data_IF_706950432713
#
_entry.id   IF_706950432713
#
_cell.length_a   1.000
_cell.length_b   1.000
_cell.length_c   1.000
_cell.angle_alpha   90.00
_cell.angle_beta   90.00
_cell.angle_gamma   90.00
#
_symmetry.space_group_name_H-M   'P 1'
#
loop_
_entity.id
_entity.type
_entity.pdbx_description
1 polymer ?
#
# COMPACT_ATOMS: atom_id res chain seq x y z
N UNK A 1 -4.24 -5.56 16.43
CA UNK A 1 -2.19 -5.95 15.57
C UNK A 1 -2.63 -6.61 15.44
N UNK A 2 -2.34 -6.82 13.50
CA UNK A 2 -1.61 -7.56 12.66
C UNK A 2 -0.17 -8.21 12.80
N UNK A 3 -0.01 -9.54 12.66
CA UNK A 3 1.63 -9.51 12.40
C UNK A 3 2.14 -9.82 11.16
N UNK A 4 2.53 -8.51 10.60
CA UNK A 4 2.38 -8.36 9.61
C UNK A 4 3.96 -9.02 8.72
N UNK A 5 5.04 -9.04 9.44
CA UNK A 5 6.31 -9.80 9.74
C UNK A 5 6.59 -11.74 9.58
N UNK A 6 5.58 -12.20 10.50
CA UNK A 6 5.14 -12.92 10.55
C UNK A 6 5.32 -14.07 8.49
N UNK A 7 5.93 -14.26 8.54
CA UNK A 7 6.33 -15.45 7.24
C UNK A 7 4.77 -16.02 6.50
N UNK A 8 4.81 -15.90 5.66
CA UNK A 8 3.84 -16.58 4.57
C UNK A 8 4.57 -17.78 3.51
N UNK A 9 5.41 -17.44 3.69
CA UNK A 9 6.29 -18.57 2.87
C UNK A 9 6.05 -19.72 3.23
N UNK A 10 5.58 -20.82 2.49
CA UNK A 10 4.44 -22.20 2.14
C UNK A 10 3.70 -22.50 3.58
N UNK A 11 2.85 -21.36 3.72
CA UNK A 11 1.66 -21.28 5.04
C UNK A 11 0.67 -20.88 4.27
N UNK A 12 -0.16 -22.00 3.64
CA UNK A 12 -1.86 -20.60 2.93
C UNK A 12 -2.51 -20.41 3.63
N UNK A 13 -2.85 -21.08 4.68
CA UNK A 13 -3.57 -20.00 5.90
C UNK A 13 -3.18 -18.39 6.53
N UNK A 14 -1.67 -18.74 6.48
CA UNK A 14 -1.16 -17.23 7.12
C UNK A 14 -1.20 -16.14 5.77
N UNK A 15 -0.69 -16.57 4.58
CA UNK A 15 -1.06 -16.28 3.36
C UNK A 15 -2.37 -15.73 3.04
N UNK A 16 -3.26 -16.10 3.22
CA UNK A 16 -4.63 -16.58 3.41
C UNK A 16 -5.04 -15.44 4.28
N UNK A 17 -4.92 -14.86 5.49
CA UNK A 17 -5.03 -14.25 6.30
C UNK A 17 -4.68 -12.71 6.19
N UNK A 18 -3.11 -12.85 5.38
CA UNK A 18 -2.40 -11.53 4.78
C UNK A 18 -2.93 -11.38 3.90
N UNK A 19 -3.05 -11.56 3.42
CA UNK A 19 -4.01 -11.24 1.79
C UNK A 19 -5.55 -10.85 2.09
N UNK A 20 -6.20 -11.32 3.02
CA UNK A 20 -7.58 -10.47 3.33
C UNK A 20 -7.47 -9.20 3.75
N UNK A 21 -6.62 -9.22 4.74
CA UNK A 21 -6.27 -8.38 5.72
C UNK A 21 -5.70 -6.93 5.22
N UNK A 22 -4.53 -7.33 4.44
CA UNK A 22 -4.12 -6.65 3.30
C UNK A 22 -4.88 -5.83 2.48
N UNK A 23 -5.97 -6.76 1.81
CA UNK A 23 -6.98 -6.31 0.63
C UNK A 23 -7.88 -5.10 1.63
N UNK A 24 -8.20 -5.49 2.93
CA UNK A 24 -9.49 -4.57 3.65
C UNK A 24 -8.35 -3.53 4.05
N UNK A 25 -7.43 -3.24 4.56
CA UNK A 25 -6.16 -2.20 5.10
C UNK A 25 -6.22 -1.22 3.61
N UNK A 26 -6.24 -2.04 2.12
CA UNK A 26 -5.84 -0.83 1.36
C UNK A 26 -7.38 -0.50 0.85
N UNK A 27 -8.53 -1.17 1.35
CA UNK A 27 -9.58 -0.69 0.54
C UNK A 27 -10.00 0.79 1.92
N UNK A 28 -9.83 0.62 2.84
CA UNK A 28 -9.71 1.59 4.17
C UNK A 28 -8.90 2.92 3.42
N UNK A 29 -7.64 2.48 2.93
CA UNK A 29 -6.83 3.43 2.28
C UNK A 29 -7.43 4.16 1.16
N UNK A 30 -8.05 3.26 0.17
CA UNK A 30 -8.55 4.32 -0.40
C UNK A 30 -9.80 5.03 -0.36
N UNK A 31 -10.31 4.61 0.85
CA UNK A 31 -11.62 5.75 1.40
C UNK A 31 -10.97 6.60 2.14
N UNK A 32 -9.97 6.40 3.09
CA UNK A 32 -9.01 7.87 3.68
C UNK A 32 -8.74 8.60 2.18
N UNK A 33 -8.11 8.08 1.12
CA UNK A 33 -7.53 9.30 -0.11
C UNK A 33 -8.90 9.89 -0.79
N UNK A 34 -9.98 9.53 -0.14
CA UNK A 34 -11.56 10.05 -1.38
C UNK A 34 -11.25 9.09 -2.50
N UNK A 35 -10.67 8.16 -2.92
CA UNK A 35 -10.96 7.67 -4.35
C UNK A 35 -11.96 7.23 -4.36
N UNK A 36 -12.42 8.56 -5.91
CA UNK A 36 -13.81 7.73 -6.81
C UNK A 36 -13.87 5.88 -7.00
N UNK A 37 -15.25 5.80 -6.36
CA UNK A 37 -15.19 4.40 -6.98
C UNK A 37 -15.02 4.06 -8.72
N UNK A 38 -14.48 2.84 -8.71
CA UNK A 38 -14.52 2.45 -10.09
C UNK A 38 -12.93 3.59 -10.57
N UNK A 39 -11.89 4.34 -10.00
CA UNK A 39 -10.92 5.78 -10.45
C UNK A 39 -9.84 4.41 -10.23
N UNK A 40 -9.95 3.59 -9.75
CA UNK A 40 -8.70 2.87 -9.04
C UNK A 40 -8.79 0.91 -8.81
N UNK A 41 -7.64 0.16 -9.72
CA UNK A 41 -7.76 -1.27 -8.90
C UNK A 41 -7.01 -1.83 -7.98
N UNK A 42 -7.89 -2.86 -7.39
CA UNK A 42 -7.24 -3.32 -6.59
C UNK A 42 -7.45 -4.92 -6.39
N UNK A 43 -6.26 -5.57 -6.73
CA UNK A 43 -5.70 -6.86 -7.42
C UNK A 43 -5.10 -7.62 -6.11
N UNK A 44 -5.06 -9.02 -6.05
CA UNK A 44 -4.46 -9.73 -5.21
C UNK A 44 -3.77 -10.89 -6.37
N UNK A 45 -2.32 -10.65 -6.35
CA UNK A 45 -1.74 -11.56 -6.91
C UNK A 45 -1.25 -12.54 -5.81
N UNK A 46 -1.58 -14.02 -5.84
CA UNK A 46 -1.30 -15.06 -4.62
C UNK A 46 0.06 -15.77 -5.17
N UNK A 47 0.13 -15.36 -6.36
CA UNK A 47 1.61 -16.39 -6.87
C UNK A 47 2.89 -16.08 -6.45
N UNK A 48 4.05 -16.73 -6.21
CA UNK A 48 5.05 -16.30 -6.03
C UNK A 48 4.91 -17.08 -4.06
N UNK A 49 6.16 -16.72 -3.74
CA UNK A 49 6.07 -17.23 -2.06
C UNK A 49 5.35 -16.99 -1.28
N UNK A 50 5.04 -15.70 -0.86
CA UNK A 50 4.13 -14.75 -0.04
C UNK A 50 3.16 -14.36 -0.68
N UNK A 51 3.26 -13.83 -2.21
CA UNK A 51 2.37 -12.91 -2.87
C UNK A 51 2.10 -11.34 -2.71
N UNK A 52 1.18 -10.80 -3.62
CA UNK A 52 1.52 -9.62 -3.17
C UNK A 52 -0.01 -8.90 -3.30
N UNK A 53 -0.41 -7.60 -3.36
CA UNK A 53 -2.10 -7.33 -3.22
C UNK A 53 -1.51 -5.30 -4.06
N UNK A 54 -2.07 -5.41 -4.51
CA UNK A 54 -1.67 -4.00 -5.24
C UNK A 54 -3.17 -3.21 -5.48
N UNK A 55 -2.76 -1.86 -5.27
CA UNK A 55 -3.77 -0.75 -4.91
C UNK A 55 -3.11 0.05 -6.26
N UNK A 56 -4.01 0.60 -7.08
CA UNK A 56 -3.67 1.37 -8.23
C UNK A 56 -4.57 2.20 -8.79
N UNK A 57 -4.92 3.20 -8.15
CA UNK A 57 -5.21 4.81 -9.04
C UNK A 57 -4.22 5.41 -10.18
N UNK A 58 -4.86 5.61 -11.06
CA UNK A 58 -4.31 6.39 -12.13
C UNK A 58 -2.89 7.30 -12.25
N UNK A 59 -2.62 7.64 -10.85
CA UNK A 59 -1.29 8.56 -10.13
C UNK A 59 -0.72 7.99 -9.46
N UNK A 60 -0.82 6.66 -8.93
CA UNK A 60 0.06 6.47 -7.74
C UNK A 60 -0.33 4.17 -7.69
N UNK A 61 0.75 3.78 -7.90
CA UNK A 61 0.79 2.37 -7.44
C UNK A 61 1.68 1.93 -6.39
N UNK A 62 0.48 1.17 -5.54
CA UNK A 62 0.80 0.58 -4.18
C UNK A 62 0.82 -0.41 -4.21
N UNK A 63 1.82 -1.02 -3.62
CA UNK A 63 2.02 -2.60 -3.62
C UNK A 63 1.96 -3.37 -2.27
N UNK A 64 1.87 -3.86 -1.58
CA UNK A 64 1.74 -4.72 -0.60
C UNK A 64 2.45 -6.62 -0.85
N UNK A 65 3.15 -6.61 0.17
CA UNK A 65 3.70 -7.50 -0.22
C UNK A 65 4.90 -7.99 0.81
N UNK A 66 5.69 -9.29 1.37
CA UNK A 66 7.00 -9.65 1.52
C UNK A 66 7.85 -9.79 0.96
N UNK A 67 8.59 -8.22 0.44
CA UNK A 67 9.40 -8.42 -0.59
C UNK A 67 10.99 -8.56 0.34
N UNK A 68 11.65 -9.69 -0.16
CA UNK A 68 12.75 -9.76 0.70
C UNK A 68 12.38 -10.02 2.43
N UNK A 69 12.48 -10.83 2.73
CA UNK A 69 12.05 -11.22 4.18
C UNK A 69 12.86 -11.03 5.63
N UNK A 70 14.00 -10.03 5.00
CA UNK A 70 14.98 -8.73 5.84
C UNK A 70 15.28 -7.72 5.88
N UNK A 71 14.08 -7.07 5.17
CA UNK A 71 13.85 -5.36 5.20
C UNK A 71 13.57 -4.58 5.77
N UNK A 72 12.23 -5.44 6.49
CA UNK A 72 10.97 -5.15 7.78
C UNK A 72 9.86 -3.51 6.39
N UNK A 73 10.34 -3.47 5.56
CA UNK A 73 9.86 -2.82 4.30
C UNK A 73 8.85 -3.72 3.57
N UNK A 74 7.33 -3.65 3.20
CA UNK A 74 6.86 -4.14 2.50
C UNK A 74 5.54 -3.63 2.07
N UNK A 75 5.70 -2.42 2.28
CA UNK A 75 4.82 -1.23 0.86
C UNK A 75 5.44 -0.73 0.38
N UNK A 76 5.19 -0.51 -0.85
CA UNK A 76 5.73 0.11 -2.06
C UNK A 76 5.09 0.90 -2.66
N UNK A 77 5.76 2.34 -2.79
CA UNK A 77 4.97 3.14 -3.30
C UNK A 77 5.32 4.17 -4.62
N UNK A 78 4.40 4.25 -5.87
CA UNK A 78 5.48 4.81 -6.53
C UNK A 78 4.76 5.68 -7.55
N UNK A 79 4.98 7.30 -8.17
CA UNK A 79 4.13 8.27 -8.77
C UNK A 79 4.10 7.52 -10.04
N UNK A 80 2.71 7.45 -10.55
CA UNK A 80 2.60 7.28 -12.43
C UNK A 80 2.11 8.23 -12.72
N UNK A 81 2.08 8.47 -14.15
CA UNK A 81 1.62 9.26 -15.10
C UNK A 81 0.48 9.17 -15.72
N UNK A 82 0.10 8.25 -15.54
CA UNK A 82 -1.29 7.17 -15.80
C UNK A 82 -1.44 6.07 -15.28
N UNK A 83 -2.79 5.28 -15.68
CA UNK A 83 -2.85 3.88 -15.57
C UNK A 83 -2.07 2.50 -16.11
N UNK A 84 -1.24 3.41 -16.93
CA UNK A 84 -0.67 2.43 -17.98
C UNK A 84 1.17 2.67 -18.30
N UNK A 85 0.97 3.70 -16.59
CA UNK A 85 3.03 3.89 -16.96
C UNK A 85 3.21 2.93 -15.92
N UNK A 86 4.22 2.00 -16.51
CA UNK A 86 4.77 1.02 -15.96
C UNK A 86 6.30 0.98 -15.15
N UNK A 87 6.86 2.15 -15.81
CA UNK A 87 8.18 2.48 -15.58
C UNK A 87 7.79 3.68 -14.07
N UNK A 88 7.05 4.34 -13.71
CA UNK A 88 6.85 4.93 -12.54
C UNK A 88 7.70 5.71 -12.17
N UNK A 89 7.36 6.96 -10.88
CA UNK A 89 8.68 7.32 -10.23
C UNK A 89 9.42 6.37 -9.40
N UNK A 90 10.34 7.13 -8.58
CA UNK A 90 11.14 6.43 -7.68
C UNK A 90 10.44 5.21 -6.63
N UNK A 91 10.93 4.28 -6.39
CA UNK A 91 10.97 3.46 -5.65
C UNK A 91 10.54 3.90 -3.80
N UNK A 92 9.52 4.12 -3.30
CA UNK A 92 9.29 4.57 -2.20
C UNK A 92 8.83 3.61 -1.18
N UNK A 93 10.06 2.82 -0.31
CA UNK A 93 9.92 1.67 0.47
C UNK A 93 8.84 2.36 1.98
N UNK A 94 8.15 1.65 2.72
CA UNK A 94 7.84 1.30 4.36
C UNK A 94 7.22 0.23 4.56
N UNK A 95 7.04 0.58 6.21
CA UNK A 95 6.98 -0.74 6.85
C UNK A 95 5.18 -1.17 6.71
N UNK A 96 5.25 -2.46 6.45
CA UNK A 96 3.89 -3.28 6.50
C UNK A 96 3.21 -2.45 7.96
N UNK A 97 3.17 -2.06 8.82
CA UNK A 97 2.95 -1.72 10.34
C UNK A 97 2.58 -0.58 10.00
N UNK A 98 2.46 0.51 8.88
CA UNK A 98 1.66 1.07 8.35
C UNK A 98 0.42 0.69 7.79
N UNK A 99 -0.25 -0.56 7.41
CA UNK A 99 -1.36 -0.93 7.73
C UNK A 99 -2.18 -0.87 8.76
N UNK A 100 -1.76 -1.14 9.93
CA UNK A 100 -2.53 -0.58 11.05
C UNK A 100 -2.83 1.07 10.73
N UNK A 101 -2.24 1.87 10.78
CA UNK A 101 -2.42 3.21 10.70
C UNK A 101 -2.45 3.79 9.52
N UNK A 102 -3.67 3.93 9.17
CA UNK A 102 -4.36 4.34 7.83
C UNK A 102 -4.44 5.76 7.41
N UNK A 103 -4.45 6.94 8.29
CA UNK A 103 -4.35 8.11 8.29
C UNK A 103 -2.59 8.81 7.90
N UNK A 104 -1.54 7.57 8.51
CA UNK A 104 -0.77 8.16 8.77
C UNK A 104 0.18 7.21 6.86
N UNK A 105 -0.33 6.84 6.49
CA UNK A 105 -0.05 5.35 5.40
C UNK A 105 -0.90 6.71 4.22
N UNK A 106 -2.26 6.91 4.33
CA UNK A 106 -2.24 7.80 3.40
C UNK A 106 -1.94 9.74 3.74
N UNK A 107 -1.45 10.14 4.14
CA UNK A 107 -0.75 11.04 4.27
C UNK A 107 0.77 10.92 3.75
N UNK A 108 2.05 9.81 3.83
CA UNK A 108 2.73 9.15 3.12
C UNK A 108 2.36 9.42 0.99
N UNK A 109 1.46 8.40 1.46
CA UNK A 109 0.54 8.34 0.05
C UNK A 109 0.52 9.71 -1.04
N UNK A 110 -0.04 10.36 -0.23
CA UNK A 110 -0.13 11.92 -0.45
C UNK A 110 1.04 12.42 -0.60
N UNK A 111 1.74 12.74 0.36
CA UNK A 111 3.43 13.76 0.37
C UNK A 111 3.68 12.92 -1.11
N UNK A 112 4.18 11.97 -1.54
CA UNK A 112 4.88 11.16 -2.87
C UNK A 112 4.12 11.34 -4.07
N UNK A 113 2.40 10.96 -3.59
CA UNK A 113 1.96 11.32 -5.27
C UNK A 113 1.19 12.27 -5.37
N UNK A 114 0.87 13.56 -4.38
CA UNK A 114 -0.03 14.59 -4.79
C UNK A 114 -1.50 13.82 -4.65
N UNK A 115 -1.84 12.92 -4.62
CA UNK A 115 -3.40 11.57 -5.00
C UNK A 115 -3.84 12.00 -3.39
N UNK A 116 -5.88 12.16 -3.88
CA UNK A 116 -6.05 12.28 -2.54
C UNK A 116 -6.12 13.40 -2.13
N UNK A 117 -7.10 13.74 -1.25
CA UNK A 117 -7.54 14.65 -0.58
C UNK A 117 -7.42 14.76 0.64
N UNK A 118 -6.13 15.20 1.41
CA UNK A 118 -5.76 15.51 2.49
C UNK A 118 -6.14 16.91 3.36
N UNK A 119 -6.32 17.03 4.73
CA UNK A 119 -6.76 18.00 4.96
C UNK A 119 -5.43 18.28 5.55
N UNK A 120 -5.19 19.66 5.18
CA UNK A 120 -3.89 20.40 5.20
C UNK A 120 -3.29 20.66 7.08
N UNK A 121 -3.95 20.08 7.42
CA UNK A 121 -3.67 20.39 9.27
C UNK A 121 -3.10 19.30 10.29
N UNK A 122 -2.75 18.07 9.38
CA UNK A 122 -1.97 17.17 10.03
C UNK A 122 -0.45 17.10 9.59
N UNK A 123 0.02 18.14 9.25
CA UNK A 123 2.01 17.93 8.84
C UNK A 123 2.13 18.74 10.14
N UNK A 124 3.22 17.76 11.16
CA UNK A 124 3.89 19.23 12.04
C UNK A 124 4.72 19.74 11.22
N UNK A 125 4.86 21.19 11.34
CA UNK A 125 5.86 21.52 10.64
C UNK A 125 7.02 21.34 11.54
N UNK A 126 8.07 20.56 10.72
CA UNK A 126 9.51 20.63 11.95
C UNK A 126 9.67 22.39 12.44
N UNK A 127 9.91 22.15 13.67
CA UNK A 127 10.44 23.38 14.25
C UNK A 127 11.77 23.41 13.66
#
# INVERSE_FOLDING_TARGET
MFQWTKSCSYHEEQKRRFHSTARSRLKKLAAELRLPAGSYDLRSNKAGIAGEITLHPSRVYIQVGQFGLASGHGILIRTCKASQDYTGGPNHLADLTLLDDIPALAALVHAISGVGIFPTSAVPRAA
#
